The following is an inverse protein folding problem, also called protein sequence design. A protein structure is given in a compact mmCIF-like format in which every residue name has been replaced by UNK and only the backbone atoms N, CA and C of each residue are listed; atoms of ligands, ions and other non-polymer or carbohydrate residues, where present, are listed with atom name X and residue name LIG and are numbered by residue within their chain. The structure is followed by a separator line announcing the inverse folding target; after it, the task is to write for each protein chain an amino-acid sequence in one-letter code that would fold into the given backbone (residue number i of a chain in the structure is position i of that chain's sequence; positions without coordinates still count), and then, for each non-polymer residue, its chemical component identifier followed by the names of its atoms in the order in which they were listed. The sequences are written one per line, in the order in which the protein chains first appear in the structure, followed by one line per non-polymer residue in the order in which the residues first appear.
data_IF_015961862069
#
_entry.id   IF_015961862069
#
_cell.length_a   1.000
_cell.length_b   1.000
_cell.length_c   1.000
_cell.angle_alpha   90.00
_cell.angle_beta   90.00
_cell.angle_gamma   90.00
#
_symmetry.space_group_name_H-M   'P 1'
#
loop_
_entity.id
_entity.type
_entity.pdbx_description
1 polymer ?
#
# COMPACT_ATOMS: atom_id res chain seq x y z
N UNK A 1 10.64 10.00 8.39
CA UNK A 1 9.56 8.80 7.22
C UNK A 1 9.42 7.89 7.65
N UNK A 2 10.41 6.75 8.97
CA UNK A 2 9.78 5.63 9.84
C UNK A 2 9.39 5.91 10.88
N UNK A 3 8.99 6.91 12.02
CA UNK A 3 8.08 7.25 12.52
C UNK A 3 6.63 8.30 11.90
N UNK A 4 6.87 8.61 10.66
CA UNK A 4 5.45 9.30 10.38
C UNK A 4 4.62 7.91 10.17
N UNK A 5 5.35 6.84 9.35
CA UNK A 5 5.00 6.08 8.99
C UNK A 5 4.33 4.89 10.41
N UNK A 6 4.84 5.04 11.18
CA UNK A 6 3.83 4.17 12.39
C UNK A 6 2.97 5.11 13.31
N UNK A 7 3.16 6.34 13.11
CA UNK A 7 1.80 7.48 13.66
C UNK A 7 0.72 6.75 13.51
N UNK A 8 -0.10 6.76 14.55
CA UNK A 8 -1.65 6.32 14.21
C UNK A 8 -1.76 4.94 14.52
N UNK A 9 -0.84 4.07 14.04
CA UNK A 9 -1.09 2.58 14.06
C UNK A 9 -0.84 2.14 15.92
N UNK A 10 -1.40 1.49 16.50
CA UNK A 10 -1.73 0.59 17.86
C UNK A 10 -0.54 -0.26 18.12
N UNK A 11 0.09 -0.61 16.64
CA UNK A 11 1.26 -1.42 17.01
C UNK A 11 2.57 -1.58 16.65
N UNK A 12 3.31 -1.40 17.01
CA UNK A 12 4.57 -1.13 16.16
C UNK A 12 5.32 -2.55 15.70
N UNK A 13 5.73 -2.51 14.69
CA UNK A 13 6.64 -3.71 14.07
C UNK A 13 7.63 -3.96 15.06
N UNK A 14 7.62 -5.70 15.14
CA UNK A 14 8.58 -6.22 15.99
C UNK A 14 9.83 -6.17 14.99
N UNK A 15 10.18 -6.41 13.80
CA UNK A 15 10.70 -6.48 12.88
C UNK A 15 10.47 -5.98 11.71
N UNK A 16 11.98 -4.89 11.15
CA UNK A 16 11.69 -4.25 10.16
C UNK A 16 13.08 -4.74 9.25
N UNK A 17 12.72 -5.02 7.83
CA UNK A 17 13.42 -5.33 6.87
C UNK A 17 14.28 -4.11 6.43
N UNK A 18 15.21 -4.53 6.06
CA UNK A 18 16.10 -3.31 5.52
C UNK A 18 17.14 -3.85 4.68
N UNK A 19 17.37 -3.13 3.41
CA UNK A 19 18.15 -3.39 2.46
C UNK A 19 19.99 -3.01 3.23
N UNK A 20 20.95 -2.90 1.82
CA UNK A 20 21.88 -2.83 2.64
C UNK A 20 22.81 -0.68 2.08
N UNK A 21 21.78 -0.45 1.64
CA UNK A 21 21.59 1.25 1.76
C UNK A 21 22.30 1.75 2.74
N UNK A 22 23.63 2.71 2.36
CA UNK A 22 24.22 3.35 3.27
C UNK A 22 22.76 4.12 4.27
N UNK A 23 22.15 4.83 3.70
CA UNK A 23 20.92 5.75 4.53
C UNK A 23 20.41 4.79 6.01
N UNK A 24 20.84 3.06 5.74
CA UNK A 24 20.25 2.55 7.00
C UNK A 24 21.48 2.20 8.16
N UNK A 25 22.87 2.88 7.92
CA UNK A 25 23.39 2.67 8.63
C UNK A 25 23.45 3.96 9.26
N UNK A 26 22.62 4.95 9.14
CA UNK A 26 23.10 6.43 10.22
C UNK A 26 22.67 6.08 11.86
N UNK A 27 23.53 6.87 12.39
CA UNK A 27 23.28 6.84 13.86
C UNK A 27 21.69 6.52 14.06
N UNK A 28 21.72 8.04 13.73
CA UNK A 28 19.84 8.24 14.10
C UNK A 28 18.80 7.07 13.84
N UNK A 29 19.09 6.61 12.93
CA UNK A 29 18.24 5.57 12.29
C UNK A 29 18.65 4.60 13.24
N UNK A 30 19.34 3.69 13.55
CA UNK A 30 19.78 2.94 14.83
C UNK A 30 19.50 2.99 16.30
N UNK A 31 19.52 4.52 16.80
CA UNK A 31 18.94 4.62 17.38
C UNK A 31 17.70 4.87 17.90
N UNK A 32 16.65 5.12 16.74
CA UNK A 32 15.28 5.43 16.83
C UNK A 32 14.71 3.88 16.27
N UNK A 33 15.28 2.84 16.53
CA UNK A 33 15.01 1.90 16.19
C UNK A 33 15.22 0.61 17.66
N UNK A 34 16.34 1.20 18.17
CA UNK A 34 16.52 0.62 19.46
C UNK A 34 15.79 1.26 21.00
N UNK A 35 15.16 2.28 20.44
CA UNK A 35 14.06 3.18 21.26
C UNK A 35 12.93 2.43 20.99
N UNK A 36 12.52 2.18 19.84
CA UNK A 36 11.25 1.74 19.65
C UNK A 36 11.51 0.19 19.87
N UNK A 37 12.31 -0.71 20.28
CA UNK A 37 12.39 -1.75 20.12
C UNK A 37 12.06 -2.78 19.19
N UNK A 38 12.50 -2.04 17.99
CA UNK A 38 12.16 -3.19 16.44
C UNK A 38 13.83 -3.69 16.05
N UNK A 39 13.47 -4.25 16.05
CA UNK A 39 14.90 -5.43 15.45
C UNK A 39 15.16 -5.42 14.01
N UNK A 40 16.12 -4.21 13.17
CA UNK A 40 16.30 -4.65 12.01
C UNK A 40 16.94 -6.23 11.41
N UNK A 41 16.42 -6.80 10.28
CA UNK A 41 16.60 -7.43 9.73
C UNK A 41 17.10 -7.13 7.95
N UNK A 42 18.61 -6.96 8.17
CA UNK A 42 19.07 -6.81 6.90
C UNK A 42 18.94 -7.85 5.49
N UNK A 43 18.59 -7.73 4.47
CA UNK A 43 18.62 -8.26 3.13
C UNK A 43 20.14 -8.95 2.56
N UNK A 44 20.13 -9.58 2.60
CA UNK A 44 21.20 -10.63 1.60
C UNK A 44 22.00 -9.35 0.55
N UNK A 45 23.24 -8.89 0.57
CA UNK A 45 24.10 -8.42 -0.13
C UNK A 45 23.93 -8.82 -1.52
N UNK A 46 23.31 -8.02 -2.70
CA UNK A 46 23.60 -8.62 -3.63
C UNK A 46 22.14 -9.99 -4.04
N UNK A 47 21.30 -9.66 -3.50
CA UNK A 47 20.61 -10.99 -4.07
C UNK A 47 19.32 -9.85 -4.53
N UNK A 48 18.63 -10.07 -5.63
CA UNK A 48 17.39 -9.06 -6.07
C UNK A 48 16.33 -9.32 -5.33
N UNK A 49 15.85 -10.91 -5.40
CA UNK A 49 14.83 -11.39 -4.28
C UNK A 49 14.58 -10.68 -2.83
N UNK A 50 14.86 -10.03 -2.46
CA UNK A 50 15.53 -9.54 -1.14
C UNK A 50 13.73 -9.32 -0.34
N UNK A 51 12.82 -8.44 -1.63
CA UNK A 51 11.58 -7.40 -1.30
C UNK A 51 11.09 -7.99 -2.09
N UNK A 52 10.45 -9.31 -2.96
CA UNK A 52 9.92 -9.21 -4.23
C UNK A 52 8.05 -8.93 -3.82
N UNK A 53 7.91 -8.89 -2.61
CA UNK A 53 6.24 -8.26 -2.34
C UNK A 53 6.37 -6.67 -2.43
N UNK A 54 7.72 -6.11 -1.98
CA UNK A 54 7.90 -4.58 -1.86
C UNK A 54 7.76 -4.43 -3.02
N UNK A 55 8.93 -4.49 -4.10
CA UNK A 55 9.14 -4.72 -5.85
C UNK A 55 7.67 -5.17 -6.39
N UNK A 56 7.04 -5.52 -6.44
CA UNK A 56 5.78 -5.94 -6.70
C UNK A 56 4.60 -5.29 -6.58
N UNK A 57 4.93 -4.45 -5.80
CA UNK A 57 3.85 -3.76 -4.12
C UNK A 57 3.91 -2.25 -5.44
N UNK A 58 5.23 -2.27 -5.50
CA UNK A 58 5.34 -0.52 -6.31
C UNK A 58 5.56 -0.62 -8.01
N UNK A 59 5.54 -1.84 -8.34
CA UNK A 59 5.06 -2.08 -9.69
C UNK A 59 3.68 -2.16 -10.11
N UNK A 60 3.00 -2.40 -9.16
CA UNK A 60 1.21 -2.46 -9.26
C UNK A 60 1.22 -0.93 -9.09
N UNK A 61 1.60 -0.18 -8.36
CA UNK A 61 1.57 0.88 -7.88
C UNK A 61 1.56 2.08 -9.52
N UNK A 62 2.73 1.73 -9.49
CA UNK A 62 3.50 2.59 -11.04
C UNK A 62 2.66 2.13 -11.80
N UNK A 63 2.27 1.20 -12.61
CA UNK A 63 1.32 0.72 -13.67
C UNK A 63 0.33 0.98 -13.56
N UNK A 64 -0.17 0.73 -12.70
CA UNK A 64 -1.87 0.86 -12.28
C UNK A 64 -2.59 2.13 -12.30
N UNK A 65 -1.34 3.30 -11.78
CA UNK A 65 -2.05 4.29 -10.70
C UNK A 65 -0.99 5.54 -11.07
N UNK A 66 0.16 5.25 -10.82
CA UNK A 66 1.31 6.96 -11.05
C UNK A 66 1.41 6.89 -12.99
N UNK A 67 1.36 5.84 -13.65
CA UNK A 67 1.62 5.98 -15.03
C UNK A 67 0.56 6.44 -15.67
N UNK A 68 -0.61 6.74 -15.33
CA UNK A 68 -1.75 6.47 -15.95
C UNK A 68 -2.48 8.80 -14.74
N UNK A 69 -1.63 8.80 -14.32
CA UNK A 69 -1.89 10.69 -13.54
C UNK A 69 -0.61 11.10 -13.20
N UNK A 70 -1.16 12.55 -13.23
CA UNK A 70 -0.03 13.69 -13.48
C UNK A 70 -0.58 14.29 -12.16
N UNK A 71 1.20 14.32 -11.26
CA UNK A 71 0.92 15.19 -9.90
C UNK A 71 1.95 16.14 -10.00
N UNK A 72 1.65 17.28 -9.63
CA UNK A 72 2.76 18.41 -9.56
C UNK A 72 3.36 18.30 -8.56
N UNK A 73 2.71 18.73 -7.10
CA UNK A 73 3.34 18.40 -5.60
C UNK A 73 3.37 17.45 -5.37
N UNK A 74 4.45 17.13 -3.41
CA UNK A 74 4.32 16.10 -2.79
C UNK A 74 3.08 15.76 -2.52
N UNK A 75 2.17 16.78 -2.22
CA UNK A 75 1.09 16.46 -1.07
C UNK A 75 -0.01 15.72 -1.78
N UNK A 76 0.24 16.33 -3.68
CA UNK A 76 -0.73 16.14 -4.59
C UNK A 76 -0.53 14.64 -4.87
N UNK A 77 0.74 14.32 -4.77
CA UNK A 77 0.96 12.45 -5.15
C UNK A 77 0.78 11.55 -3.70
N UNK A 78 1.33 12.22 -1.93
CA UNK A 78 0.55 11.72 -1.43
C UNK A 78 -0.94 11.91 -1.15
N UNK A 79 -1.94 12.46 -1.21
CA UNK A 79 -3.58 12.56 -1.83
C UNK A 79 -3.77 11.52 -2.90
N UNK A 80 -3.32 11.51 -3.89
CA UNK A 80 -3.16 10.43 -4.97
C UNK A 80 -2.78 8.89 -4.42
N UNK A 81 -1.99 8.65 -3.34
CA UNK A 81 -1.62 7.17 -3.13
C UNK A 81 -2.19 7.16 -2.38
N UNK A 82 -3.41 8.06 -0.96
CA UNK A 82 -4.31 7.46 -0.05
C UNK A 82 -5.50 7.04 -0.73
N UNK A 83 -5.59 7.59 -2.11
CA UNK A 83 -6.87 7.28 -2.63
C UNK A 83 -6.73 6.00 -3.44
N UNK A 84 -5.44 5.78 -4.12
CA UNK A 84 -5.18 4.41 -4.31
C UNK A 84 -5.00 3.12 -2.87
N UNK A 85 -4.41 3.44 -2.70
CA UNK A 85 -4.30 2.79 -0.79
C UNK A 85 -5.76 2.42 -0.96
N UNK A 86 -6.41 3.01 -0.78
CA UNK A 86 -8.37 3.11 -0.34
C UNK A 86 -9.26 2.06 -1.64
N UNK A 87 -8.74 2.11 -2.65
CA UNK A 87 -9.28 1.32 -3.91
C UNK A 87 -8.41 -0.03 -3.50
N UNK A 88 -7.05 0.17 -3.42
CA UNK A 88 -6.53 -1.54 -3.69
C UNK A 88 -6.83 -2.26 -2.24
N UNK A 89 -7.25 -1.33 -1.55
CA UNK A 89 -7.53 -2.28 -0.46
C UNK A 89 -9.16 -2.98 0.11
N UNK A 90 -10.29 -1.91 -0.68
CA UNK A 90 -11.37 -1.92 -0.34
C UNK A 90 -12.20 -2.87 -1.44
N UNK A 91 -11.76 -2.42 -2.86
CA UNK A 91 -12.38 -2.75 -4.17
C UNK A 91 -11.56 -3.09 -5.21
N UNK A 92 -10.53 -3.10 -5.56
CA UNK A 92 -9.01 -4.05 -6.20
C UNK A 92 -9.25 -5.58 -6.02
N UNK A 93 -9.88 -6.15 -6.70
CA UNK A 93 -9.98 -7.96 -6.73
C UNK A 93 -8.57 -8.26 -6.90
N UNK A 94 -8.30 -9.58 -6.30
CA UNK A 94 -7.33 -10.49 -6.85
C UNK A 94 -7.26 -11.61 -6.63
N UNK A 95 -6.47 -12.11 -8.00
CA UNK A 95 -6.73 -13.83 -8.29
C UNK A 95 -6.31 -14.35 -7.22
N UNK A 96 -5.46 -14.22 -6.61
CA UNK A 96 -5.38 -15.02 -5.31
C UNK A 96 -5.73 -15.11 -3.71
N UNK A 97 -7.01 -14.00 -3.90
CA UNK A 97 -7.92 -14.24 -2.53
C UNK A 97 -9.24 -14.84 -3.45
N UNK A 98 -9.06 -15.05 -4.58
CA UNK A 98 -10.72 -15.65 -5.54
C UNK A 98 -11.22 -14.57 -5.58
N UNK A 99 -10.58 -13.40 -6.20
CA UNK A 99 -11.19 -12.18 -6.61
C UNK A 99 -11.60 -10.93 -5.84
N UNK A 100 -11.31 -11.87 -4.09
CA UNK A 100 -11.65 -10.90 -3.43
C UNK A 100 -10.32 -9.72 -2.93
N UNK A 101 -10.97 -8.34 -2.23
CA UNK A 101 -9.87 -7.28 -2.36
C UNK A 101 -9.47 -7.80 -0.81
N UNK A 102 -8.58 -7.34 -0.51
CA UNK A 102 -7.40 -7.24 0.95
C UNK A 102 -7.89 -6.93 1.78
N UNK A 103 -8.65 -5.86 2.07
CA UNK A 103 -10.20 -6.08 3.44
C UNK A 103 -10.78 -6.64 2.79
N UNK A 104 -11.46 -7.76 3.59
CA UNK A 104 -12.81 -8.32 3.28
C UNK A 104 -14.02 -7.60 3.89
N UNK A 105 -14.59 -6.89 2.93
CA UNK A 105 -15.54 -5.96 2.86
C UNK A 105 -16.85 -6.99 3.16
N UNK A 106 -18.12 -7.02 3.88
CA UNK A 106 -18.62 -7.92 4.43
C UNK A 106 -19.71 -7.96 2.60
N UNK A 107 -19.31 -9.01 2.19
CA UNK A 107 -20.14 -9.41 0.72
C UNK A 107 -21.39 -8.74 1.01
N UNK A 108 -22.03 -7.36 0.04
CA UNK A 108 -22.68 -6.87 -0.26
C UNK A 108 -24.23 -8.16 -0.48
N UNK A 109 -24.90 -8.62 -0.65
CA UNK A 109 -25.76 -9.06 -1.22
C UNK A 109 -26.43 -8.84 -2.66
N UNK A 110 -25.85 -9.93 -3.64
CA UNK A 110 -26.13 -9.28 -5.10
C UNK A 110 -27.33 -8.67 -5.30
N UNK A 111 -27.22 -7.61 -5.39
CA UNK A 111 -28.72 -6.66 -6.31
C UNK A 111 -29.06 -7.07 -6.95
N UNK A 112 -30.48 -7.36 -7.37
CA UNK A 112 -30.68 -7.46 -9.24
C UNK A 112 -30.36 -6.50 -9.89
N UNK A 113 -29.69 -7.07 -11.14
CA UNK A 113 -29.01 -6.06 -11.82
C UNK A 113 -30.03 -5.53 -12.55
N UNK A 114 -30.50 -4.89 -12.82
CA UNK A 114 -31.35 -3.75 -13.13
C UNK A 114 -30.98 -2.62 -12.03
N UNK A 115 -30.73 -2.48 -10.83
CA UNK A 115 -30.31 -1.67 -9.79
C UNK A 115 -29.33 -1.16 -9.31
N UNK A 116 -28.46 -1.39 -9.98
CA UNK A 116 -26.76 -0.83 -9.44
C UNK A 116 -26.40 0.69 -10.29
N UNK A 117 -25.74 1.30 -9.80
CA UNK A 117 -24.82 2.43 -9.68
C UNK A 117 -23.47 1.84 -9.57
N UNK A 118 -22.44 3.08 -10.17
CA UNK A 118 -21.00 3.06 -10.05
C UNK A 118 -20.89 3.99 -9.25
N UNK A 119 -19.56 3.21 -8.63
CA UNK A 119 -19.30 4.29 -7.40
C UNK A 119 -17.71 4.20 -7.66
N UNK A 120 -17.07 5.91 -8.28
CA UNK A 120 -15.85 6.23 -8.96
C UNK A 120 -14.78 6.08 -7.72
N UNK A 121 -13.79 5.80 -8.03
CA UNK A 121 -12.29 5.72 -6.87
C UNK A 121 -11.13 6.36 -7.84
N UNK A 122 -10.53 6.67 -7.19
CA UNK A 122 -9.03 7.34 -7.83
C UNK A 122 -9.10 8.36 -8.90
N UNK A 123 -10.43 9.52 -8.29
CA UNK A 123 -10.86 10.61 -8.72
C UNK A 123 -11.46 10.14 -10.71
N UNK A 124 -12.12 8.74 -10.39
CA UNK A 124 -12.71 8.26 -11.99
C UNK A 124 -11.93 7.34 -12.75
N UNK A 125 -10.41 7.17 -12.35
CA UNK A 125 -9.83 6.18 -13.19
C UNK A 125 -10.30 4.77 -12.83
N UNK A 126 -10.94 4.13 -11.42
CA UNK A 126 -11.56 3.53 -11.66
C UNK A 126 -12.99 3.33 -11.04
N UNK A 127 -13.87 2.29 -11.33
CA UNK A 127 -15.14 2.49 -11.08
C UNK A 127 -15.37 0.65 -10.68
N UNK A 128 -16.58 0.74 -9.45
CA UNK A 128 -16.66 -0.12 -9.01
C UNK A 128 -18.60 0.07 -8.67
N UNK A 129 -19.28 -1.54 -9.48
CA UNK A 129 -20.69 -1.58 -9.63
C UNK A 129 -21.16 -1.55 -8.06
N UNK A 130 -21.99 -0.54 -7.25
CA UNK A 130 -22.78 -0.40 -6.13
C UNK A 130 -24.66 -1.09 -6.34
N UNK A 131 -24.76 -1.80 -5.20
CA UNK A 131 -26.13 -1.92 -5.39
C UNK A 131 -26.75 -0.70 -4.94
N UNK A 132 -27.70 -0.32 -5.72
CA UNK A 132 -28.46 0.87 -5.31
C UNK A 132 -29.69 0.73 -4.71
#
# INVERSE_FOLDING_TARGET
MFNYAIRGHRLIPKYLSSDNDPLYRFHQWQANLRILEVTEIKTVPYVPWSHPFVERLIGTVRREYLDRTLFWTTADLENKLLDFRTYFNHHRTHAARAGRPPDDAPTRPIANLQSYGWESHCRGLYQTPIAA
#
